data_IF_532201324798
#
_entry.id   IF_532201324798
#
_cell.length_a   1.000
_cell.length_b   1.000
_cell.length_c   1.000
_cell.angle_alpha   90.00
_cell.angle_beta   90.00
_cell.angle_gamma   90.00
#
_symmetry.space_group_name_H-M   'P 1'
#
loop_
_entity.id
_entity.type
_entity.pdbx_description
1 polymer ?
#
# COMPACT_ATOMS: atom_id res chain seq x y z
N UNK A 1 -4.24 -56.41 45.35
CA UNK A 1 -5.40 -56.23 46.20
C UNK A 1 -4.15 -55.05 46.92
N UNK A 2 -5.18 -54.42 47.50
CA UNK A 2 -5.02 -53.34 48.90
C UNK A 2 -3.59 -52.54 48.83
N UNK A 3 -3.40 -51.55 49.25
CA UNK A 3 -3.96 -49.89 49.16
C UNK A 3 -3.22 -48.86 49.93
N UNK A 4 -3.53 -47.75 49.22
CA UNK A 4 -3.13 -46.41 49.98
C UNK A 4 -1.49 -46.08 50.25
N UNK A 5 -1.00 -45.21 49.91
CA UNK A 5 -1.54 -43.51 50.50
C UNK A 5 -0.60 -42.41 50.02
N UNK A 6 -1.33 -41.64 50.46
CA UNK A 6 -1.21 -39.99 49.92
C UNK A 6 0.38 -39.47 50.50
N UNK A 7 0.99 -38.65 50.60
CA UNK A 7 0.73 -36.83 50.85
C UNK A 7 2.08 -35.82 49.96
N UNK A 8 1.14 -34.83 49.64
CA UNK A 8 1.66 -33.99 48.76
C UNK A 8 2.69 -32.94 49.59
N UNK A 9 3.34 -32.09 49.35
CA UNK A 9 3.48 -30.37 48.81
C UNK A 9 4.01 -29.91 48.01
N UNK A 10 3.59 -29.00 47.59
CA UNK A 10 3.00 -27.73 48.01
C UNK A 10 2.42 -26.51 46.46
N UNK A 11 1.79 -26.32 46.10
CA UNK A 11 1.26 -25.25 45.64
C UNK A 11 1.99 -23.97 45.11
N UNK A 12 3.02 -23.46 44.27
CA UNK A 12 3.76 -22.04 44.16
C UNK A 12 3.29 -21.66 42.94
N UNK A 13 2.27 -21.28 42.76
CA UNK A 13 1.80 -20.28 41.44
C UNK A 13 2.51 -20.25 40.03
N UNK A 14 1.61 -20.50 39.41
CA UNK A 14 1.70 -19.92 38.07
C UNK A 14 1.39 -18.22 38.09
N UNK A 15 1.88 -17.43 37.06
CA UNK A 15 1.53 -16.83 35.94
C UNK A 15 2.02 -16.77 35.29
N UNK A 16 0.85 -17.57 33.96
CA UNK A 16 0.41 -16.72 32.81
C UNK A 16 1.25 -16.48 31.75
N UNK A 17 1.12 -16.67 30.42
CA UNK A 17 1.71 -17.03 29.39
C UNK A 17 1.94 -15.76 28.99
N UNK A 18 2.73 -15.53 28.35
CA UNK A 18 3.18 -14.28 27.55
C UNK A 18 1.87 -13.75 26.84
N UNK A 19 1.18 -13.05 26.89
CA UNK A 19 0.04 -12.31 26.10
C UNK A 19 -0.23 -10.77 25.98
N UNK A 20 1.14 -10.38 25.90
CA UNK A 20 1.59 -8.82 25.59
C UNK A 20 2.71 -8.51 25.05
N UNK A 21 2.73 -9.42 23.60
CA UNK A 21 3.95 -8.38 22.67
C UNK A 21 3.29 -8.36 21.51
N UNK A 22 2.03 -8.51 20.80
CA UNK A 22 1.27 -8.76 19.69
C UNK A 22 0.25 -7.51 19.94
N UNK A 23 0.47 -6.65 20.45
CA UNK A 23 -0.65 -5.22 20.18
C UNK A 23 0.17 -4.27 19.89
N UNK A 24 1.97 -4.20 19.98
CA UNK A 24 2.61 -3.22 19.35
C UNK A 24 2.95 -2.65 18.15
N UNK A 25 2.95 -4.12 18.06
CA UNK A 25 2.78 -4.26 15.96
C UNK A 25 2.21 -3.64 15.22
N UNK A 26 0.61 -3.41 15.67
CA UNK A 26 -0.05 -3.56 14.93
C UNK A 26 -1.08 -1.63 15.34
N UNK A 27 -0.20 -0.97 15.61
CA UNK A 27 -0.86 0.53 16.06
C UNK A 27 -0.20 1.83 15.20
N UNK A 28 0.63 1.38 14.37
CA UNK A 28 1.84 2.01 13.47
C UNK A 28 1.39 2.05 12.29
N UNK A 29 0.33 1.24 11.80
CA UNK A 29 -0.30 1.53 9.96
C UNK A 29 -1.31 2.37 10.21
N UNK A 30 -0.82 3.92 10.15
CA UNK A 30 -1.71 5.00 9.66
C UNK A 30 -1.86 4.79 8.21
N UNK A 31 -2.60 4.39 7.41
CA UNK A 31 -2.51 4.61 6.15
C UNK A 31 -2.45 5.55 5.41
N UNK A 32 -2.92 6.88 6.00
CA UNK A 32 -2.65 8.12 5.41
C UNK A 32 -1.40 8.73 5.80
N UNK A 33 -0.31 8.05 6.51
CA UNK A 33 1.21 8.51 6.28
C UNK A 33 1.95 7.67 5.37
N UNK A 34 1.47 6.67 4.66
CA UNK A 34 2.47 5.68 4.16
C UNK A 34 2.31 6.25 2.55
N UNK A 35 3.55 6.99 2.28
CA UNK A 35 4.40 7.74 1.13
C UNK A 35 3.98 6.53 0.41
N UNK A 36 3.27 6.39 -0.89
CA UNK A 36 2.95 5.47 -2.02
C UNK A 36 4.08 5.69 -3.05
N UNK A 37 5.29 5.40 -3.11
CA UNK A 37 6.01 5.90 -4.64
C UNK A 37 5.41 5.01 -5.86
N UNK A 38 4.92 5.47 -6.54
CA UNK A 38 4.32 5.24 -8.29
C UNK A 38 5.17 4.44 -9.33
N UNK A 39 5.57 3.33 -9.82
CA UNK A 39 6.56 2.99 -10.02
C UNK A 39 5.64 2.54 -12.16
N UNK A 40 6.64 2.71 -12.74
CA UNK A 40 5.95 2.38 -14.30
C UNK A 40 6.84 2.74 -15.53
N UNK A 41 6.74 1.85 -16.55
CA UNK A 41 7.25 2.03 -17.84
C UNK A 41 5.74 2.35 -18.93
N UNK A 42 6.63 3.47 -20.03
CA UNK A 42 5.42 3.94 -20.93
C UNK A 42 5.99 3.22 -22.29
N UNK A 43 5.33 2.38 -22.68
CA UNK A 43 5.37 1.85 -24.18
C UNK A 43 4.33 2.01 -24.91
N UNK A 44 4.73 2.29 -26.81
CA UNK A 44 3.93 2.12 -27.28
C UNK A 44 2.92 1.72 -27.25
N UNK A 45 1.91 1.45 -27.84
CA UNK A 45 0.86 0.45 -27.89
C UNK A 45 0.83 -0.36 -29.24
N UNK A 46 0.85 -1.71 -29.37
CA UNK A 46 1.14 -1.98 -30.52
C UNK A 46 2.58 -3.36 -30.90
N UNK A 47 2.87 -3.91 -32.31
CA UNK A 47 4.16 -4.73 -32.09
C UNK A 47 5.33 -4.29 -31.48
N UNK A 48 5.55 -3.01 -31.84
CA UNK A 48 6.80 -2.15 -31.74
C UNK A 48 7.15 -2.61 -30.34
N UNK A 49 6.48 -1.64 -28.67
CA UNK A 49 6.44 -2.00 -27.71
C UNK A 49 7.49 -1.07 -27.41
N UNK A 50 8.10 0.07 -28.22
CA UNK A 50 9.15 1.03 -28.24
C UNK A 50 8.62 1.59 -27.18
N UNK A 51 10.02 1.98 -26.14
CA UNK A 51 9.61 3.12 -24.98
C UNK A 51 9.33 4.49 -25.04
N UNK A 52 8.29 4.79 -24.76
CA UNK A 52 8.07 6.82 -24.99
C UNK A 52 8.96 6.93 -23.86
N UNK A 53 10.14 8.11 -24.65
CA UNK A 53 11.28 8.93 -24.24
C UNK A 53 10.55 10.24 -23.82
N UNK A 54 11.13 11.10 -22.73
CA UNK A 54 10.50 12.10 -22.49
C UNK A 54 8.93 12.29 -22.35
N UNK A 55 8.14 11.14 -21.80
CA UNK A 55 6.38 11.36 -21.69
C UNK A 55 6.51 11.75 -20.28
N UNK A 56 5.58 13.05 -20.11
CA UNK A 56 5.21 13.91 -19.07
C UNK A 56 4.16 12.67 -18.43
N UNK A 57 4.31 12.17 -17.23
CA UNK A 57 3.19 11.06 -16.31
C UNK A 57 2.69 12.50 -15.24
N UNK A 58 1.03 12.52 -15.41
CA UNK A 58 0.38 13.08 -14.73
C UNK A 58 -0.64 12.40 -13.90
N UNK A 59 -0.12 11.86 -12.12
CA UNK A 59 -1.39 11.35 -11.60
C UNK A 59 -2.32 12.28 -10.65
N UNK A 60 -3.55 12.05 -10.41
CA UNK A 60 -4.41 12.89 -10.32
C UNK A 60 -5.40 11.48 -9.46
N UNK A 61 -6.41 12.04 -8.50
CA UNK A 61 -7.45 11.15 -7.88
C UNK A 61 -8.09 11.38 -8.99
N UNK A 62 -9.08 10.11 -9.53
CA UNK A 62 -9.94 10.20 -10.27
C UNK A 62 -11.22 10.23 -9.95
N UNK A 63 -11.90 11.21 -9.74
CA UNK A 63 -13.72 11.15 -9.21
C UNK A 63 -14.22 9.38 -9.70
N UNK A 64 -15.13 8.68 -8.63
CA UNK A 64 -15.13 7.43 -8.64
C UNK A 64 -16.17 7.37 -10.02
N UNK A 65 -16.73 8.35 -10.63
CA UNK A 65 -17.28 7.98 -11.83
C UNK A 65 -16.84 7.78 -13.24
N UNK A 66 -15.11 8.15 -13.25
CA UNK A 66 -14.47 8.61 -14.38
C UNK A 66 -13.95 6.83 -14.55
N UNK A 67 -14.19 6.42 -15.68
CA UNK A 67 -13.53 5.58 -15.98
C UNK A 67 -12.23 5.92 -17.55
N UNK A 68 -10.87 4.36 -17.35
CA UNK A 68 -10.31 4.78 -18.09
C UNK A 68 -10.95 4.39 -20.03
N UNK A 69 -10.63 5.14 -20.29
CA UNK A 69 -11.02 5.26 -22.64
C UNK A 69 -13.07 5.19 -22.45
N UNK A 70 -13.54 6.04 -21.49
CA UNK A 70 -14.28 6.73 -21.81
C UNK A 70 -14.51 8.20 -21.55
N UNK A 71 -15.09 9.16 -22.32
CA UNK A 71 -15.09 10.90 -21.39
C UNK A 71 -15.72 10.84 -20.83
N UNK A 72 -14.84 11.93 -19.43
CA UNK A 72 -15.78 11.98 -18.46
C UNK A 72 -16.94 12.79 -18.65
N UNK A 73 -18.12 12.75 -17.89
CA UNK A 73 -19.26 13.50 -18.04
C UNK A 73 -18.83 15.11 -17.95
N UNK A 74 -18.49 15.15 -16.94
CA UNK A 74 -18.31 16.48 -16.47
C UNK A 74 -16.48 17.10 -16.57
N UNK A 75 -16.30 18.57 -16.62
CA UNK A 75 -15.12 18.93 -16.85
C UNK A 75 -14.09 18.79 -15.48
N UNK A 76 -12.80 18.12 -15.20
CA UNK A 76 -12.10 18.01 -14.68
C UNK A 76 -11.67 19.76 -13.90
N UNK A 77 -11.84 19.43 -12.05
CA UNK A 77 -12.16 20.43 -11.77
C UNK A 77 -10.62 21.65 -11.32
N UNK A 78 -10.25 22.34 -12.12
CA UNK A 78 -8.92 23.09 -11.84
C UNK A 78 -8.41 23.04 -10.60
N UNK A 79 -8.84 23.03 -9.82
CA UNK A 79 -8.75 22.97 -8.10
C UNK A 79 -8.47 22.11 -7.61
N UNK A 80 -8.42 21.13 -8.26
CA UNK A 80 -8.01 19.71 -8.10
C UNK A 80 -6.60 19.56 -9.16
N UNK A 81 -6.03 20.30 -9.52
CA UNK A 81 -4.59 20.60 -9.81
C UNK A 81 -3.25 20.40 -8.70
N UNK A 82 -3.60 20.77 -7.69
CA UNK A 82 -2.97 21.58 -6.67
C UNK A 82 -2.24 20.15 -5.81
N UNK A 83 -2.81 19.17 -6.46
CA UNK A 83 -2.58 17.37 -6.01
C UNK A 83 -2.14 16.93 -6.85
N UNK A 84 -2.02 17.44 -8.17
CA UNK A 84 -0.94 16.57 -8.99
C UNK A 84 0.21 16.16 -8.83
N UNK A 85 0.67 15.03 -8.98
CA UNK A 85 1.95 14.37 -8.99
C UNK A 85 2.39 14.02 -10.45
N UNK A 86 3.62 14.96 -11.04
CA UNK A 86 4.32 15.07 -12.18
C UNK A 86 5.65 14.02 -11.91
N UNK A 87 5.65 13.64 -13.20
CA UNK A 87 7.18 12.64 -13.51
C UNK A 87 7.24 12.56 -15.12
N UNK A 88 8.78 12.88 -15.38
CA UNK A 88 8.74 12.64 -16.52
C UNK A 88 9.36 11.09 -17.05
N UNK A 89 9.55 10.27 -18.35
CA UNK A 89 10.15 9.31 -18.34
C UNK A 89 11.35 9.48 -18.77
N UNK A 90 12.53 8.25 -18.62
CA UNK A 90 13.83 8.22 -19.09
C UNK A 90 13.80 7.28 -20.25
N UNK A 91 14.90 7.47 -21.02
CA UNK A 91 15.45 7.19 -22.36
C UNK A 91 14.81 5.05 -22.71
N UNK A 92 14.46 4.65 -21.24
CA UNK A 92 13.79 3.60 -21.35
C UNK A 92 12.49 3.55 -21.49
N UNK A 93 12.05 4.62 -20.68
CA UNK A 93 10.40 4.44 -20.83
C UNK A 93 10.22 4.75 -19.56
N UNK A 94 10.88 4.62 -18.25
CA UNK A 94 10.47 4.41 -16.97
C UNK A 94 10.26 6.10 -16.77
N UNK A 95 9.43 5.80 -15.31
CA UNK A 95 9.22 6.92 -14.09
C UNK A 95 8.99 6.40 -12.91
N UNK A 96 9.26 7.13 -12.12
CA UNK A 96 9.12 7.04 -10.80
C UNK A 96 8.27 8.84 -10.00
N UNK A 97 6.96 8.37 -9.33
CA UNK A 97 6.64 9.60 -8.73
C UNK A 97 5.86 9.37 -7.32
N UNK A 98 6.94 10.29 -6.25
CA UNK A 98 6.88 9.90 -5.18
C UNK A 98 5.77 9.50 -4.27
#
# INVERSE_FOLDING_TARGET
MVLLGQARPARAASPAPAEHEQDEQNRADDPASRRVTVRGRIREAGGSRAPVIAATVLIVDAPADVRPGKTARDPLDPSAVDWMLQAESDEDGNFAIP
#
